data_IF_261333572167
#
_entry.id   IF_261333572167
#
_cell.length_a   1.000
_cell.length_b   1.000
_cell.length_c   1.000
_cell.angle_alpha   90.00
_cell.angle_beta   90.00
_cell.angle_gamma   90.00
#
_symmetry.space_group_name_H-M   'P 1'
#
loop_
_entity.id
_entity.type
_entity.pdbx_description
1 polymer ?
#
# COMPACT_ATOMS: atom_id res chain seq x y z
N UNK A 1 18.52 5.39 -9.79
CA UNK A 1 17.86 4.78 -9.91
C UNK A 1 17.33 5.86 -9.49
N UNK A 2 16.90 6.17 -8.87
CA UNK A 2 16.67 7.23 -8.24
C UNK A 2 15.44 7.21 -7.90
N UNK A 3 14.38 6.42 -7.37
CA UNK A 3 13.15 6.48 -6.72
C UNK A 3 13.26 7.48 -5.71
N UNK A 4 12.16 8.45 -5.90
CA UNK A 4 12.15 8.76 -4.58
C UNK A 4 10.82 9.21 -4.25
N UNK A 5 10.58 8.87 -2.79
CA UNK A 5 9.32 9.65 -1.82
C UNK A 5 9.52 11.00 -1.76
N UNK A 6 8.18 11.87 -2.83
CA UNK A 6 8.24 13.61 -2.70
C UNK A 6 7.05 13.74 -1.82
N UNK A 7 5.92 12.91 -1.29
CA UNK A 7 4.52 13.18 -0.79
C UNK A 7 4.27 12.29 -0.36
N UNK A 8 3.61 12.26 1.30
CA UNK A 8 3.21 11.26 1.75
C UNK A 8 1.83 11.87 2.37
N UNK A 9 0.56 11.00 2.40
CA UNK A 9 -0.93 11.14 2.06
C UNK A 9 -1.58 10.34 3.65
N UNK A 10 -2.01 10.56 4.35
CA UNK A 10 -3.11 9.68 5.20
C UNK A 10 -3.58 9.11 4.72
N UNK A 11 -3.46 7.32 4.92
CA UNK A 11 -4.53 6.46 4.35
C UNK A 11 -5.61 5.66 5.44
N UNK A 12 -6.09 6.50 5.95
CA UNK A 12 -6.57 5.73 7.04
C UNK A 12 -7.69 4.72 7.01
N UNK A 13 -8.59 4.89 6.13
CA UNK A 13 -9.74 4.32 5.09
C UNK A 13 -9.35 3.16 4.61
N UNK A 14 -8.31 3.03 4.38
CA UNK A 14 -7.79 1.59 3.46
C UNK A 14 -6.81 0.45 3.69
N UNK A 15 -6.73 -0.30 2.95
CA UNK A 15 -6.19 -1.59 3.07
C UNK A 15 -5.89 -2.13 1.70
N UNK A 16 -4.45 -3.23 2.03
CA UNK A 16 -4.35 -3.19 1.14
C UNK A 16 -4.27 -5.44 1.27
N UNK A 17 -4.97 -5.84 0.44
CA UNK A 17 -5.88 -7.01 0.19
C UNK A 17 -4.09 -8.06 -0.10
N UNK A 18 -4.25 -9.07 0.12
CA UNK A 18 -3.08 -10.37 -0.37
C UNK A 18 -3.54 -11.41 -0.14
N UNK A 19 -3.02 -12.45 -1.07
CA UNK A 19 -3.47 -13.58 -1.37
C UNK A 19 -2.13 -14.63 -0.68
N UNK A 20 -3.34 -15.33 -0.15
CA UNK A 20 -2.54 -16.51 1.16
C UNK A 20 -2.47 -18.11 0.20
N UNK A 21 -1.43 -18.92 0.76
CA UNK A 21 -1.31 -19.91 0.31
C UNK A 21 -2.57 -20.92 0.04
N UNK A 22 -3.43 -20.57 0.57
CA UNK A 22 -4.84 -21.36 0.91
C UNK A 22 -5.57 -20.54 0.37
N UNK A 23 -5.50 -19.85 -0.58
CA UNK A 23 -6.65 -18.65 -1.50
C UNK A 23 -7.01 -18.02 -0.80
N UNK A 24 -6.89 -17.76 1.22
CA UNK A 24 -7.54 -16.86 1.55
C UNK A 24 -6.89 -15.29 1.20
N UNK A 25 -7.68 -14.51 1.79
CA UNK A 25 -7.20 -13.35 1.59
C UNK A 25 -7.06 -12.28 2.79
N UNK A 26 -5.59 -11.39 3.19
CA UNK A 26 -5.75 -11.34 4.51
C UNK A 26 -5.40 -9.87 3.80
N UNK A 27 -6.20 -8.88 4.51
CA UNK A 27 -6.53 -7.38 4.40
C UNK A 27 -5.72 -6.68 5.74
N UNK A 28 -4.55 -6.08 5.63
CA UNK A 28 -4.24 -5.31 6.20
C UNK A 28 -3.94 -3.58 6.22
N UNK A 29 -4.00 -3.24 6.83
CA UNK A 29 -4.20 -1.35 7.46
C UNK A 29 -2.80 -0.80 6.47
N UNK A 30 -3.53 0.44 5.90
CA UNK A 30 -2.52 1.21 4.96
C UNK A 30 -2.05 1.98 5.74
N UNK A 31 -0.81 2.49 5.87
CA UNK A 31 0.21 3.14 6.99
C UNK A 31 -0.05 4.51 6.46
N UNK A 32 0.26 4.90 4.81
CA UNK A 32 0.09 6.14 4.07
C UNK A 32 -0.20 5.66 2.77
N UNK A 33 -0.50 6.80 1.77
CA UNK A 33 -0.05 6.72 0.41
C UNK A 33 1.09 7.65 0.31
N UNK A 34 2.10 6.91 -0.37
CA UNK A 34 3.21 8.26 -1.12
C UNK A 34 3.43 7.84 -2.33
N UNK A 35 4.02 9.39 -2.38
CA UNK A 35 4.19 9.63 -4.15
C UNK A 35 5.82 9.55 -4.13
N UNK A 36 5.84 8.70 -5.12
CA UNK A 36 7.22 8.64 -6.31
C UNK A 36 7.85 8.84 -6.66
N UNK A 37 8.68 9.79 -7.26
CA UNK A 37 8.72 10.10 -7.86
C UNK A 37 10.03 9.22 -9.15
N UNK A 38 10.43 9.07 -9.77
CA UNK A 38 11.21 8.13 -11.07
C UNK A 38 12.16 9.24 -11.40
N UNK A 39 13.12 8.31 -11.86
CA UNK A 39 14.38 9.05 -12.52
C UNK A 39 13.70 10.39 -13.75
N UNK A 40 13.04 9.54 -14.33
CA UNK A 40 12.65 10.01 -15.46
C UNK A 40 11.60 11.24 -15.56
N UNK A 41 11.16 11.26 -14.58
CA UNK A 41 10.16 12.42 -13.73
C UNK A 41 9.05 12.04 -13.90
N UNK A 42 8.91 10.90 -14.20
CA UNK A 42 7.25 10.09 -13.57
C UNK A 42 7.41 10.07 -11.94
N UNK A 43 6.12 9.91 -11.97
CA UNK A 43 5.36 9.87 -10.88
C UNK A 43 4.52 8.58 -10.47
N UNK A 44 4.24 7.89 -9.80
CA UNK A 44 3.41 7.05 -9.16
C UNK A 44 2.94 7.14 -8.01
N UNK A 45 1.11 6.39 -7.29
CA UNK A 45 1.04 6.76 -6.23
C UNK A 45 1.31 5.42 -5.64
N UNK A 46 1.46 5.03 -4.44
CA UNK A 46 1.49 3.32 -3.92
C UNK A 46 1.08 3.46 -2.51
N UNK A 47 0.72 2.69 -2.12
CA UNK A 47 -0.26 2.59 -0.58
C UNK A 47 1.10 1.93 0.30
N UNK A 48 1.38 2.03 0.99
CA UNK A 48 2.75 1.75 2.36
C UNK A 48 2.27 1.10 3.19
N UNK A 49 2.33 0.34 3.87
CA UNK A 49 1.83 -1.06 5.04
C UNK A 49 3.49 -0.62 5.80
N UNK A 50 2.77 -1.69 6.96
CA UNK A 50 4.18 -2.53 7.94
C UNK A 50 4.00 -3.39 7.84
N UNK A 51 4.76 -4.12 7.32
CA UNK A 51 4.95 -5.70 7.03
C UNK A 51 5.33 -6.40 8.91
N UNK A 52 5.56 -7.88 8.40
CA UNK A 52 5.60 -8.71 10.03
C UNK A 52 6.95 -8.00 10.32
N UNK A 53 8.37 -7.47 10.20
CA UNK A 53 9.14 -7.29 9.91
C UNK A 53 9.14 -5.72 11.03
N UNK A 54 8.47 -4.94 10.82
CA UNK A 54 7.69 -4.19 11.18
C UNK A 54 8.32 -2.42 10.32
N UNK A 55 8.76 -2.85 9.19
CA UNK A 55 8.79 -2.39 8.08
C UNK A 55 8.52 -1.76 7.32
N UNK A 56 8.27 -0.23 6.89
CA UNK A 56 7.55 -0.02 5.79
C UNK A 56 7.44 0.05 4.22
N UNK A 57 6.88 -0.51 3.50
CA UNK A 57 7.05 -1.58 2.71
C UNK A 57 5.27 -1.04 1.49
N UNK A 58 6.04 -0.68 0.20
CA UNK A 58 4.69 -0.88 -0.62
C UNK A 58 4.47 -2.25 -1.11
N UNK A 59 3.02 -1.84 -0.96
CA UNK A 59 2.06 -3.19 -0.75
C UNK A 59 2.23 -3.74 -2.07
N UNK A 60 2.45 -3.32 -3.64
CA UNK A 60 2.38 -3.95 -4.65
C UNK A 60 3.94 -4.41 -5.04
N UNK A 61 4.44 -4.19 -4.08
CA UNK A 61 5.80 -4.48 -4.07
C UNK A 61 5.41 -6.13 -3.54
N UNK A 62 4.64 -6.30 -2.52
CA UNK A 62 4.74 -7.99 -2.65
C UNK A 62 3.67 -8.75 -3.74
N UNK A 63 4.85 -10.32 -3.90
CA UNK A 63 4.41 -10.87 -5.10
C UNK A 63 2.54 -11.20 -5.33
N UNK A 64 2.23 -11.48 -3.69
CA UNK A 64 0.75 -11.86 -3.45
C UNK A 64 -0.30 -10.96 -3.11
N UNK A 65 0.34 -9.59 -3.68
CA UNK A 65 -0.64 -8.52 -3.56
C UNK A 65 -1.70 -8.01 -4.54
N UNK A 66 -3.11 -8.06 -4.27
CA UNK A 66 -4.08 -8.63 -5.21
C UNK A 66 -4.54 -6.71 -5.64
N UNK A 67 -5.17 -6.32 -4.39
CA UNK A 67 -5.87 -5.03 -4.40
C UNK A 67 -5.60 -4.10 -3.33
N UNK A 68 -5.89 -2.46 -3.72
CA UNK A 68 -6.30 -1.61 -2.23
C UNK A 68 -7.74 -2.12 -1.91
N UNK A 69 -8.21 -1.57 -1.10
CA UNK A 69 -9.73 -1.92 -0.49
C UNK A 69 -10.45 -0.88 0.36
N UNK A 70 -11.02 -0.32 0.29
CA UNK A 70 -11.60 0.91 1.42
C UNK A 70 -12.14 0.58 2.44
N UNK A 71 -11.97 0.70 3.60
CA UNK A 71 -12.76 0.26 4.70
C UNK A 71 -14.28 0.97 4.67
N UNK A 72 -14.25 0.22 4.35
CA UNK A 72 -16.55 0.62 4.73
C UNK A 72 -17.02 1.08 6.08
N UNK A 73 -17.28 2.35 6.29
CA UNK A 73 -17.66 2.55 7.75
C UNK A 73 -18.76 3.06 7.23
N UNK A 74 -20.32 1.90 7.56
CA UNK A 74 -21.13 2.43 7.68
C UNK A 74 -21.82 2.80 8.26
N UNK A 75 -22.36 4.14 8.29
CA UNK A 75 -22.54 4.90 9.61
C UNK A 75 -24.00 5.06 9.39
N UNK A 76 -24.62 4.43 9.85
CA UNK A 76 -26.14 4.81 9.75
C UNK A 76 -26.81 5.68 10.88
#
# INVERSE_FOLDING_TARGET
MSEKIVQIIPADDWLAVFKMDDDAELSLPLNCWALFQEADGSSRIEGIYVDAAGDCTAAKSATNFVRYKRLSTTVT
#
